data_IF_418363057194
#
_entry.id   IF_418363057194
#
_cell.length_a   1.000
_cell.length_b   1.000
_cell.length_c   1.000
_cell.angle_alpha   90.00
_cell.angle_beta   90.00
_cell.angle_gamma   90.00
#
_symmetry.space_group_name_H-M   'P 1'
#
loop_
_entity.id
_entity.type
_entity.pdbx_description
1 polymer ?
#
# COMPACT_ATOMS: atom_id res chain seq x y z
N UNK A 1 22.82 -15.46 5.60
CA UNK A 1 23.00 -15.72 4.40
C UNK A 1 24.18 -14.84 3.84
N UNK A 2 24.55 -15.47 2.56
CA UNK A 2 25.31 -14.99 1.98
C UNK A 2 25.34 -13.52 1.52
N UNK A 3 25.65 -13.18 1.42
CA UNK A 3 25.54 -11.34 1.30
C UNK A 3 27.32 -10.90 0.80
N UNK A 4 27.14 -10.37 -0.38
CA UNK A 4 28.16 -9.76 -1.60
C UNK A 4 27.85 -8.61 -1.93
N UNK A 5 29.02 -7.53 -2.18
CA UNK A 5 28.49 -6.66 -2.68
C UNK A 5 29.68 -6.50 -3.83
N UNK A 6 29.29 -5.52 -5.32
CA UNK A 6 29.92 -5.31 -6.71
C UNK A 6 29.67 -3.91 -7.03
N UNK A 7 30.17 -3.36 -7.51
CA UNK A 7 30.37 -2.10 -8.40
C UNK A 7 30.34 -2.32 -9.90
N UNK A 8 28.85 -2.23 -10.44
CA UNK A 8 28.86 -2.27 -12.36
C UNK A 8 28.08 -1.41 -12.68
N UNK A 9 28.30 -1.44 -13.79
CA UNK A 9 27.41 -0.57 -15.34
C UNK A 9 26.21 -0.96 -15.10
N UNK A 10 25.94 -2.45 -15.35
CA UNK A 10 25.00 -3.30 -15.38
C UNK A 10 24.31 -3.35 -13.86
N UNK A 11 22.92 -3.09 -13.39
CA UNK A 11 22.12 -3.84 -12.33
C UNK A 11 21.22 -5.40 -13.14
N UNK A 12 21.91 -6.30 -12.79
CA UNK A 12 21.51 -7.52 -13.28
C UNK A 12 21.54 -8.37 -11.89
N UNK A 13 20.47 -9.76 -12.38
CA UNK A 13 20.86 -10.93 -11.55
C UNK A 13 21.07 -12.31 -12.14
N UNK A 14 22.18 -12.89 -11.99
CA UNK A 14 22.64 -14.19 -13.14
C UNK A 14 21.56 -14.95 -12.70
N UNK A 15 20.56 -15.93 -13.61
CA UNK A 15 19.58 -16.28 -12.37
C UNK A 15 19.89 -17.93 -13.57
N UNK A 16 20.59 -18.09 -15.18
CA UNK A 16 20.91 -18.89 -15.39
C UNK A 16 21.49 -20.47 -14.93
N UNK A 17 22.56 -19.59 -13.96
CA UNK A 17 23.16 -20.76 -13.41
C UNK A 17 22.01 -21.79 -12.53
N UNK A 18 21.34 -21.07 -11.82
CA UNK A 18 20.65 -21.99 -11.26
C UNK A 18 19.99 -22.59 -12.05
N UNK A 19 19.14 -22.48 -13.03
CA UNK A 19 18.26 -22.74 -14.36
C UNK A 19 19.00 -24.18 -14.82
N UNK A 20 20.11 -24.90 -15.08
CA UNK A 20 20.87 -26.31 -15.48
C UNK A 20 20.66 -27.18 -14.28
N UNK A 21 20.46 -26.93 -13.26
CA UNK A 21 20.46 -27.63 -12.29
C UNK A 21 18.61 -27.93 -11.78
N UNK A 22 17.85 -27.15 -12.22
CA UNK A 22 16.36 -27.23 -11.79
C UNK A 22 15.13 -28.31 -12.31
N UNK A 23 15.11 -28.98 -11.52
CA UNK A 23 13.97 -30.46 -11.86
C UNK A 23 12.50 -30.23 -12.61
N UNK A 24 12.18 -28.29 -12.62
CA UNK A 24 11.35 -28.26 -12.68
C UNK A 24 11.21 -26.96 -12.60
N UNK A 25 9.86 -26.16 -12.74
CA UNK A 25 9.63 -25.13 -12.48
C UNK A 25 9.89 -24.49 -10.99
N UNK A 26 10.75 -23.01 -10.98
CA UNK A 26 11.32 -22.49 -9.65
C UNK A 26 10.53 -21.30 -9.46
N UNK A 27 10.31 -20.82 -8.72
CA UNK A 27 9.74 -19.22 -8.07
C UNK A 27 11.14 -18.34 -7.36
N UNK A 28 11.85 -17.34 -8.30
CA UNK A 28 12.62 -16.40 -8.11
C UNK A 28 11.66 -15.56 -7.15
N UNK A 29 11.93 -14.44 -6.49
CA UNK A 29 11.11 -13.42 -5.52
C UNK A 29 12.69 -12.52 -5.83
N UNK A 30 12.54 -11.84 -5.75
CA UNK A 30 13.43 -10.12 -6.05
C UNK A 30 12.85 -9.00 -5.02
N UNK A 31 13.80 -8.90 -4.17
CA UNK A 31 13.34 -7.54 -3.36
C UNK A 31 14.55 -6.44 -3.49
N UNK A 32 14.07 -5.29 -4.30
CA UNK A 32 14.97 -4.42 -4.34
C UNK A 32 14.45 -2.94 -4.07
N UNK A 33 16.13 -2.51 -3.06
CA UNK A 33 15.28 -1.23 -2.06
C UNK A 33 16.36 -0.39 -2.88
N UNK A 34 15.72 0.40 -3.01
CA UNK A 34 16.46 1.65 -4.15
C UNK A 34 15.59 3.07 -3.35
N UNK A 35 16.42 4.36 -3.58
CA UNK A 35 15.98 5.85 -3.31
C UNK A 35 15.27 6.25 -4.05
N UNK A 36 13.85 5.87 -3.52
CA UNK A 36 12.56 6.85 -4.34
C UNK A 36 12.14 6.22 -5.31
N UNK A 37 13.10 5.17 -6.10
CA UNK A 37 12.26 4.40 -6.77
C UNK A 37 11.73 3.11 -7.39
N UNK A 38 11.08 2.62 -7.87
CA UNK A 38 10.61 0.97 -8.38
C UNK A 38 11.51 0.74 -9.07
N UNK A 39 12.05 -0.90 -9.31
CA UNK A 39 12.43 -1.27 -10.63
C UNK A 39 11.57 -2.77 -10.62
N UNK A 40 11.95 -2.12 -12.36
CA UNK A 40 11.25 -3.69 -13.23
C UNK A 40 12.23 -4.24 -14.12
N UNK A 41 11.86 -5.07 -14.81
CA UNK A 41 12.65 -5.89 -15.66
C UNK A 41 12.38 -5.11 -17.15
N UNK A 42 13.95 -5.02 -17.69
CA UNK A 42 14.42 -4.43 -19.47
C UNK A 42 13.97 -5.44 -20.07
N UNK A 43 14.15 -6.58 -19.78
CA UNK A 43 14.18 -7.19 -21.07
C UNK A 43 13.27 -8.80 -20.93
N UNK A 44 11.97 -8.48 -20.23
CA UNK A 44 11.11 -9.45 -19.76
C UNK A 44 9.94 -8.27 -19.71
N UNK A 45 8.51 -8.97 -20.33
CA UNK A 45 7.13 -7.84 -19.87
C UNK A 45 7.11 -8.24 -18.49
N UNK A 46 6.64 -7.25 -18.09
CA UNK A 46 6.00 -6.47 -16.36
C UNK A 46 4.82 -6.95 -16.37
N UNK A 47 3.95 -7.28 -15.40
CA UNK A 47 3.04 -6.95 -14.81
C UNK A 47 2.79 -7.04 -13.31
N UNK A 48 1.63 -6.57 -12.93
CA UNK A 48 1.31 -6.40 -12.04
C UNK A 48 0.73 -7.25 -11.31
N UNK A 49 0.96 -8.01 -9.72
CA UNK A 49 -0.80 -9.21 -9.70
C UNK A 49 -1.67 -8.01 -9.22
N UNK A 50 -2.73 -8.77 -9.89
CA UNK A 50 -3.97 -8.16 -9.52
C UNK A 50 -4.58 -8.20 -7.78
N UNK A 51 -5.16 -6.94 -7.62
CA UNK A 51 -5.21 -6.64 -6.05
C UNK A 51 -6.45 -6.14 -5.60
N UNK A 52 -7.42 -5.90 -4.71
CA UNK A 52 -8.22 -5.41 -4.21
C UNK A 52 -9.48 -6.36 -4.31
N UNK A 53 -9.04 -7.94 -4.13
CA UNK A 53 -9.94 -9.23 -4.30
C UNK A 53 -10.34 -9.30 -3.28
N UNK A 54 -11.92 -9.57 -3.14
CA UNK A 54 -12.61 -9.92 -2.00
C UNK A 54 -12.37 -11.84 -1.73
N UNK A 55 -12.24 -12.35 -1.54
CA UNK A 55 -12.16 -13.57 -1.44
C UNK A 55 -13.15 -14.04 0.04
N UNK A 56 -12.77 -15.82 0.13
CA UNK A 56 -13.89 -16.04 0.81
C UNK A 56 -12.89 -16.34 2.35
N UNK A 57 -14.15 -16.37 3.31
CA UNK A 57 -13.04 -17.12 4.29
C UNK A 57 -12.01 -18.08 4.71
N UNK A 58 -12.58 -19.17 3.73
CA UNK A 58 -11.54 -20.12 3.79
C UNK A 58 -9.83 -19.67 3.39
N UNK A 59 -9.96 -18.49 2.40
CA UNK A 59 -8.56 -18.18 2.39
C UNK A 59 -7.79 -17.74 3.01
N UNK A 60 -8.39 -17.59 4.33
CA UNK A 60 -7.77 -17.17 6.01
C UNK A 60 -6.51 -18.35 5.88
N UNK A 61 -7.15 -19.53 6.14
CA UNK A 61 -6.16 -20.80 6.58
C UNK A 61 -5.67 -21.23 5.23
N UNK A 62 -5.59 -21.08 3.91
CA UNK A 62 -5.41 -21.53 2.99
C UNK A 62 -5.03 -20.54 1.86
N UNK A 63 -4.41 -19.48 2.53
CA UNK A 63 -3.46 -18.19 1.58
C UNK A 63 -2.82 -18.70 0.35
N UNK A 64 -1.62 -19.14 1.34
CA UNK A 64 -0.30 -20.09 -0.04
C UNK A 64 -1.49 -20.61 -1.21
N UNK A 65 -2.43 -21.35 -0.91
CA UNK A 65 -2.54 -22.49 -2.09
C UNK A 65 -3.43 -21.44 -2.81
N UNK A 66 -4.47 -20.67 -2.52
CA UNK A 66 -5.04 -19.22 -3.34
C UNK A 66 -4.11 -18.73 -3.88
N UNK A 67 -3.08 -17.75 -3.09
CA UNK A 67 -2.01 -17.11 -4.05
C UNK A 67 -1.33 -17.64 -5.29
N UNK A 68 -1.02 -19.01 -4.99
CA UNK A 68 -0.25 -19.89 -6.04
C UNK A 68 -0.93 -20.29 -7.14
N UNK A 69 -2.36 -20.83 -6.68
CA UNK A 69 -3.80 -20.00 -7.98
C UNK A 69 -3.53 -19.18 -8.53
N UNK A 70 -3.84 -17.90 -7.56
CA UNK A 70 -3.65 -16.79 -8.39
C UNK A 70 -2.53 -16.35 -9.20
N UNK A 71 -1.35 -16.40 -8.88
CA UNK A 71 -0.10 -16.05 -9.35
C UNK A 71 0.06 -17.47 -11.03
N UNK A 72 -0.45 -18.71 -10.78
CA UNK A 72 -0.11 -19.74 -11.86
C UNK A 72 -1.46 -19.15 -13.04
N UNK A 73 -2.19 -18.67 -12.70
CA UNK A 73 -3.28 -18.17 -13.72
C UNK A 73 -2.77 -16.58 -14.02
N UNK A 74 -2.11 -16.02 -13.49
CA UNK A 74 -1.63 -14.38 -14.07
C UNK A 74 -0.41 -14.93 -15.02
N UNK A 75 0.72 -15.92 -14.46
CA UNK A 75 1.39 -16.78 -14.99
C UNK A 75 0.98 -17.14 -17.04
N UNK A 76 0.37 -17.97 -16.57
CA UNK A 76 -0.36 -18.45 -17.96
C UNK A 76 -1.04 -17.54 -18.59
N UNK A 77 -1.96 -16.32 -18.10
CA UNK A 77 -1.63 -15.40 -19.35
C UNK A 77 -1.19 -14.90 -19.74
N UNK A 78 0.04 -14.44 -19.13
CA UNK A 78 1.49 -13.40 -19.22
C UNK A 78 2.67 -14.45 -19.25
N UNK A 79 2.39 -15.21 -19.94
CA UNK A 79 3.95 -15.98 -20.01
C UNK A 79 5.46 -15.34 -20.03
N UNK A 80 6.18 -15.73 -19.36
CA UNK A 80 7.36 -14.83 -19.68
C UNK A 80 7.42 -14.03 -18.75
N UNK A 81 6.48 -13.16 -18.15
CA UNK A 81 6.55 -12.27 -17.50
C UNK A 81 7.35 -12.20 -16.05
N UNK A 82 7.67 -11.02 -15.56
CA UNK A 82 7.57 -10.85 -14.27
C UNK A 82 7.12 -10.16 -14.04
N UNK A 83 6.58 -10.10 -12.04
CA UNK A 83 5.21 -9.60 -11.99
C UNK A 83 5.73 -8.95 -10.51
N UNK A 84 5.26 -8.22 -10.76
CA UNK A 84 5.50 -7.01 -9.75
C UNK A 84 3.98 -6.78 -9.00
N UNK A 85 4.82 -7.49 -7.21
CA UNK A 85 3.42 -7.95 -6.02
C UNK A 85 3.69 -6.68 -5.11
N UNK A 86 4.45 -5.86 -4.90
CA UNK A 86 4.52 -4.78 -3.99
C UNK A 86 5.92 -3.47 -4.30
N UNK A 87 5.15 -2.50 -4.53
CA UNK A 87 6.02 -1.08 -4.57
C UNK A 87 5.54 0.25 -3.72
N UNK A 88 6.20 0.30 -3.02
CA UNK A 88 6.07 1.24 -1.74
C UNK A 88 7.10 1.69 -1.09
N UNK A 89 6.73 2.81 -0.46
CA UNK A 89 7.74 2.95 0.50
C UNK A 89 8.34 2.45 2.02
N UNK A 90 9.36 1.97 1.71
CA UNK A 90 10.14 1.01 2.90
C UNK A 90 9.85 1.42 4.47
N UNK A 91 9.62 2.71 4.99
CA UNK A 91 9.46 2.83 6.19
C UNK A 91 7.50 3.40 6.35
N UNK A 92 6.87 3.12 4.99
CA UNK A 92 5.33 3.39 5.21
C UNK A 92 4.34 2.02 4.30
N UNK A 93 3.84 2.05 5.09
CA UNK A 93 2.24 1.05 4.58
C UNK A 93 1.00 1.45 5.06
N UNK A 94 0.12 0.74 4.07
CA UNK A 94 -1.46 0.71 4.56
C UNK A 94 -2.22 -0.08 4.22
N UNK A 95 -2.55 -1.25 4.48
CA UNK A 95 -2.69 -1.81 5.76
C UNK A 95 -0.92 -1.85 6.39
N UNK A 96 -0.73 -2.07 7.05
CA UNK A 96 1.06 -2.72 7.62
C UNK A 96 0.79 -4.08 8.50
N UNK A 97 1.37 -5.17 7.53
CA UNK A 97 1.40 -6.15 8.38
C UNK A 97 2.46 -6.65 9.25
N UNK A 98 3.63 -5.74 9.34
CA UNK A 98 4.24 -5.73 10.80
C UNK A 98 4.87 -4.35 10.84
N UNK A 99 5.69 -3.92 11.80
CA UNK A 99 6.56 -2.50 11.60
C UNK A 99 6.90 -2.28 10.21
N UNK A 100 7.14 -1.35 9.70
CA UNK A 100 8.22 -1.06 8.00
C UNK A 100 9.11 -0.77 9.07
N UNK A 101 10.35 -1.04 7.56
CA UNK A 101 11.44 -1.42 7.64
C UNK A 101 12.54 -0.21 8.46
N UNK A 102 13.00 -1.00 9.73
CA UNK A 102 13.64 0.32 10.51
C UNK A 102 15.31 0.29 10.33
N UNK A 103 16.19 1.07 10.89
CA UNK A 103 17.70 0.90 10.90
C UNK A 103 18.42 0.10 10.74
N UNK A 104 18.14 -1.53 12.00
CA UNK A 104 18.38 -2.23 11.89
C UNK A 104 18.27 -3.02 10.89
N UNK A 105 17.11 -3.18 9.91
CA UNK A 105 16.95 -4.00 8.98
C UNK A 105 17.39 -3.61 7.80
N UNK A 106 17.28 -1.92 7.68
CA UNK A 106 18.11 -1.69 6.39
C UNK A 106 20.12 -1.87 6.76
N UNK A 107 20.38 -1.86 7.79
CA UNK A 107 22.06 -2.69 7.58
C UNK A 107 22.36 -3.66 7.09
N UNK A 108 20.68 -4.58 8.07
CA UNK A 108 21.30 -6.04 8.00
C UNK A 108 21.16 -6.24 6.55
N UNK A 109 20.11 -5.48 5.46
CA UNK A 109 20.00 -5.54 4.12
C UNK A 109 20.98 -5.03 2.98
N UNK A 110 22.46 -4.72 3.88
CA UNK A 110 23.57 -4.11 3.08
C UNK A 110 23.46 -2.43 2.76
N UNK A 111 22.52 -1.80 3.96
CA UNK A 111 22.43 -0.24 3.88
C UNK A 111 24.21 0.09 4.46
N UNK A 112 25.12 -0.48 5.40
CA UNK A 112 26.33 -0.78 5.55
C UNK A 112 27.73 -0.80 4.52
N UNK A 113 26.76 -1.13 3.38
CA UNK A 113 28.06 -0.64 2.57
C UNK A 113 27.46 0.25 1.25
N UNK A 114 26.57 0.89 1.80
CA UNK A 114 26.19 2.21 0.76
C UNK A 114 26.51 3.89 1.47
N UNK A 115 26.69 3.31 2.29
CA UNK A 115 27.05 4.58 3.70
C UNK A 115 28.39 4.28 3.75
N UNK A 116 29.73 4.53 3.78
CA UNK A 116 30.60 4.85 4.88
C UNK A 116 30.57 5.56 6.18
N UNK A 117 30.48 4.61 6.87
CA UNK A 117 30.58 5.51 8.24
C UNK A 117 32.29 6.04 8.48
N UNK A 118 32.13 7.84 8.38
CA UNK A 118 33.57 7.91 8.41
C UNK A 118 34.47 7.20 9.20
N UNK A 119 35.69 7.28 9.06
CA UNK A 119 36.31 5.79 9.75
C UNK A 119 36.77 6.36 10.75
N UNK A 120 36.50 7.56 10.92
CA UNK A 120 37.25 9.12 12.29
C UNK A 120 35.98 9.21 13.23
N UNK A 121 35.06 9.18 13.54
CA UNK A 121 34.60 9.36 14.53
C UNK A 121 34.52 8.33 15.80
N UNK A 122 35.23 8.88 16.90
CA UNK A 122 35.11 7.56 18.05
C UNK A 122 33.86 8.35 18.84
N UNK A 123 32.96 7.15 19.19
CA UNK A 123 31.64 6.98 19.55
C UNK A 123 31.79 8.09 20.60
N UNK A 124 31.35 9.25 20.74
CA UNK A 124 31.07 10.27 21.65
C UNK A 124 30.52 9.27 23.38
N UNK A 125 31.07 9.21 24.12
CA UNK A 125 31.26 9.24 25.23
C UNK A 125 31.02 10.80 25.99
N UNK A 126 30.16 11.26 26.03
CA UNK A 126 29.45 12.19 26.24
C UNK A 126 27.93 12.50 26.16
N UNK A 127 27.37 13.35 27.89
CA UNK A 127 25.63 13.59 28.06
C UNK A 127 25.35 13.82 26.53
N UNK A 128 23.53 13.90 26.56
CA UNK A 128 23.55 13.87 24.79
C UNK A 128 23.65 15.28 24.99
N UNK A 129 24.26 15.88 23.94
CA UNK A 129 23.83 16.98 23.58
C UNK A 129 23.01 17.52 22.52
N UNK A 130 21.67 18.39 22.33
CA UNK A 130 20.63 18.88 22.02
C UNK A 130 20.53 18.82 20.67
N UNK A 131 19.45 17.84 20.17
CA UNK A 131 18.92 17.40 18.27
C UNK A 131 19.58 19.16 17.27
N UNK A 132 20.60 19.15 17.10
CA UNK A 132 20.78 20.27 16.19
C UNK A 132 21.24 19.34 14.70
N UNK A 133 19.89 19.47 13.71
CA UNK A 133 20.03 19.35 12.74
C UNK A 133 20.81 18.69 11.87
N UNK A 134 21.72 17.40 12.19
CA UNK A 134 22.21 15.97 11.67
C UNK A 134 21.68 14.78 11.32
N UNK A 135 21.63 14.65 9.54
CA UNK A 135 20.19 13.90 8.80
C UNK A 135 21.07 12.30 9.00
N UNK A 136 21.30 11.93 10.20
CA UNK A 136 21.83 10.16 10.37
C UNK A 136 21.08 9.38 10.58
N UNK A 137 19.55 9.22 10.53
CA UNK A 137 18.24 8.26 10.70
C UNK A 137 17.36 9.08 10.28
N UNK A 138 16.94 9.80 9.22
CA UNK A 138 16.16 9.87 8.45
C UNK A 138 16.02 9.96 7.00
N UNK A 139 16.68 8.92 6.51
CA UNK A 139 17.01 8.14 5.33
C UNK A 139 15.87 7.09 4.64
N UNK A 140 15.66 6.56 5.69
CA UNK A 140 14.06 5.55 5.43
C UNK A 140 13.52 5.62 4.59
N UNK A 141 12.47 6.85 4.49
CA UNK A 141 11.49 7.23 3.90
C UNK A 141 12.17 7.79 2.41
N UNK A 142 12.92 7.59 2.07
CA UNK A 142 13.70 7.90 0.61
C UNK A 142 13.51 6.62 -0.15
N UNK A 143 13.78 5.33 0.62
CA UNK A 143 13.48 4.42 -0.41
C UNK A 143 12.53 3.73 -0.20
N UNK A 144 12.13 2.78 -1.75
CA UNK A 144 11.33 2.13 -2.12
C UNK A 144 11.48 0.94 -1.87
N UNK A 145 10.53 -0.01 -1.60
CA UNK A 145 10.88 -1.55 -1.68
C UNK A 145 9.72 -1.72 -2.83
N UNK A 146 10.41 -2.39 -3.57
CA UNK A 146 9.65 -3.07 -5.17
C UNK A 146 10.00 -4.64 -4.82
N UNK A 147 9.01 -5.65 -4.72
CA UNK A 147 8.80 -7.49 -4.44
C UNK A 147 8.36 -7.69 -6.19
N UNK A 148 9.77 -8.11 -7.17
CA UNK A 148 9.52 -8.95 -7.87
C UNK A 148 9.54 -10.17 -8.13
N UNK A 149 8.88 -10.97 -8.73
CA UNK A 149 8.16 -12.57 -8.53
C UNK A 149 8.23 -12.87 -9.71
N UNK A 150 9.50 -13.92 -10.36
CA UNK A 150 9.61 -14.45 -11.70
C UNK A 150 9.23 -16.49 -11.19
N UNK A 151 8.42 -16.58 -12.22
CA UNK A 151 8.03 -18.06 -12.02
C UNK A 151 8.85 -18.49 -13.72
N UNK A 152 10.24 -19.36 -13.57
CA UNK A 152 10.53 -20.01 -14.71
C UNK A 152 11.13 -20.93 -14.41
N UNK A 153 11.58 -22.09 -15.90
CA UNK A 153 11.60 -23.32 -16.10
C UNK A 153 12.81 -22.43 -16.93
N UNK A 154 13.00 -24.04 -17.56
CA UNK A 154 14.46 -23.96 -18.92
C UNK A 154 13.74 -23.09 -20.31
N UNK A 155 12.81 -22.99 -20.21
CA UNK A 155 12.48 -22.75 -21.51
C UNK A 155 11.90 -20.98 -20.90
N UNK A 156 11.22 -20.68 -19.83
CA UNK A 156 10.61 -19.25 -19.85
C UNK A 156 11.60 -18.29 -19.35
N UNK A 157 12.56 -18.05 -18.73
CA UNK A 157 13.91 -17.46 -18.66
C UNK A 157 15.13 -17.80 -19.28
N UNK A 158 15.46 -17.43 -20.47
CA UNK A 158 16.93 -17.60 -21.18
C UNK A 158 17.61 -16.91 -21.01
N UNK A 159 17.43 -15.93 -21.02
CA UNK A 159 18.93 -14.46 -19.90
C UNK A 159 18.61 -14.09 -18.59
N UNK A 160 19.86 -13.44 -18.22
CA UNK A 160 19.82 -12.89 -17.29
C UNK A 160 18.60 -11.59 -16.75
N UNK A 161 18.36 -11.46 -15.65
CA UNK A 161 17.49 -10.52 -15.37
C UNK A 161 17.91 -9.48 -14.94
N UNK A 162 17.30 -8.48 -16.25
CA UNK A 162 18.47 -6.82 -16.19
C UNK A 162 17.21 -5.81 -15.91
N UNK A 163 17.64 -4.98 -14.68
CA UNK A 163 16.44 -4.52 -13.96
C UNK A 163 16.75 -3.05 -14.67
N UNK A 164 15.75 -2.33 -14.54
CA UNK A 164 15.89 -0.87 -14.85
C UNK A 164 14.69 0.19 -13.72
N UNK A 165 14.90 1.49 -13.80
CA UNK A 165 14.33 2.18 -12.94
C UNK A 165 12.90 2.43 -13.58
N UNK A 166 11.70 2.54 -13.23
CA UNK A 166 10.33 2.41 -13.32
C UNK A 166 9.97 3.52 -12.80
N UNK A 167 8.47 3.97 -13.45
CA UNK A 167 7.49 5.11 -13.42
C UNK A 167 7.07 4.86 -11.63
N UNK A 168 6.19 5.76 -10.97
CA UNK A 168 5.93 5.51 -9.75
C UNK A 168 4.06 4.89 -10.30
N UNK A 169 3.92 3.59 -9.47
CA UNK A 169 2.63 3.30 -9.67
C UNK A 169 1.80 2.92 -8.29
N UNK A 170 0.60 3.13 -8.38
CA UNK A 170 -0.68 3.21 -7.42
C UNK A 170 -1.76 2.04 -7.27
N UNK A 171 -1.59 1.27 -6.66
CA UNK A 171 -2.84 0.27 -6.57
C UNK A 171 -2.78 -0.70 -4.90
N UNK A 172 -4.17 -0.72 -4.62
CA UNK A 172 -4.60 -2.14 -3.96
C UNK A 172 -4.69 -1.31 -2.67
N UNK A 173 -5.46 0.10 -2.47
CA UNK A 173 -5.64 1.25 -1.37
C UNK A 173 -6.95 0.65 -1.20
N UNK A 174 -7.81 0.15 -1.46
CA UNK A 174 -9.64 0.22 -1.70
C UNK A 174 -9.68 1.75 -2.34
N UNK A 175 -9.33 2.33 -2.77
CA UNK A 175 -9.83 3.31 -3.90
C UNK A 175 -10.71 3.13 -4.98
N UNK A 176 -11.80 3.92 -4.51
CA UNK A 176 -13.27 3.85 -5.32
C UNK A 176 -12.64 4.67 -6.88
N UNK A 177 -12.67 3.84 -7.91
CA UNK A 177 -12.82 4.36 -9.39
C UNK A 177 -14.16 4.80 -9.87
N UNK A 178 -14.22 5.90 -10.69
CA UNK A 178 -15.58 6.06 -11.52
C UNK A 178 -16.60 4.59 -11.90
N UNK A 179 -17.52 4.95 -11.33
CA UNK A 179 -18.75 4.05 -11.31
C UNK A 179 -18.63 3.45 -9.83
N UNK A 180 -18.09 2.88 -9.05
CA UNK A 180 -18.37 2.83 -7.82
C UNK A 180 -17.71 1.82 -7.61
N UNK A 181 -16.65 1.00 -8.67
CA UNK A 181 -15.66 -0.15 -8.18
C UNK A 181 -14.29 0.12 -7.93
N UNK A 182 -13.88 -1.11 -6.85
CA UNK A 182 -12.77 -0.78 -6.50
C UNK A 182 -11.45 -1.21 -7.42
N UNK A 183 -10.21 -0.36 -7.57
CA UNK A 183 -9.04 -0.22 -8.47
C UNK A 183 -8.74 -1.85 -8.62
N UNK A 184 -8.45 -2.77 -9.22
CA UNK A 184 -7.96 -4.04 -9.45
C UNK A 184 -6.67 -4.01 -9.90
N UNK A 185 -6.27 -3.35 -10.49
CA UNK A 185 -4.46 -3.21 -10.96
C UNK A 185 -3.60 -2.37 -10.32
N UNK A 186 -2.53 -2.04 -11.23
CA UNK A 186 -1.78 -0.77 -10.97
C UNK A 186 -2.27 0.06 -11.78
N UNK A 187 -1.98 1.86 -11.24
CA UNK A 187 -1.94 2.40 -12.18
C UNK A 187 -0.61 3.79 -12.03
N UNK A 188 -0.61 4.23 -13.34
CA UNK A 188 0.90 5.39 -12.92
C UNK A 188 0.45 6.20 -11.78
N UNK A 189 1.53 7.11 -11.42
CA UNK A 189 1.16 8.04 -10.61
C UNK A 189 2.30 8.77 -10.37
N UNK A 190 2.36 9.60 -9.20
CA UNK A 190 3.29 10.75 -8.56
C UNK A 190 4.49 9.80 -7.44
N UNK A 191 3.83 8.78 -7.15
CA UNK A 191 4.15 7.77 -5.96
C UNK A 191 4.17 6.85 -5.74
N UNK A 192 4.80 5.85 -5.16
CA UNK A 192 4.72 4.82 -5.36
C UNK A 192 3.94 4.12 -3.83
N UNK A 193 2.87 3.47 -4.28
CA UNK A 193 1.76 3.04 -3.38
C UNK A 193 1.35 1.63 -3.81
N UNK A 194 2.03 0.71 -4.19
CA UNK A 194 1.27 -0.71 -4.60
C UNK A 194 1.16 -2.02 -4.04
N UNK A 195 0.58 -2.45 -3.78
CA UNK A 195 0.26 -3.97 -2.88
C UNK A 195 -0.77 -4.80 -3.68
N UNK A 196 -0.54 -5.73 -3.77
CA UNK A 196 -1.27 -6.95 -3.74
C UNK A 196 -2.10 -7.02 -2.42
N UNK A 197 -3.82 -6.53 -3.01
CA UNK A 197 -4.05 -7.06 -1.75
C UNK A 197 -5.41 -7.66 -1.69
N UNK A 198 -5.37 -8.99 -0.86
CA UNK A 198 -6.76 -9.59 -0.78
C UNK A 198 -7.56 -9.55 0.21
N UNK A 199 -8.74 -9.46 0.11
CA UNK A 199 -9.82 -8.62 1.55
C UNK A 199 -11.11 -10.06 2.08
N UNK A 200 -10.77 -9.92 3.09
CA UNK A 200 -12.38 -10.65 3.61
C UNK A 200 -13.03 -9.74 3.72
N UNK A 201 -14.05 -9.57 3.61
CA UNK A 201 -15.19 -8.37 4.72
C UNK A 201 -15.90 -8.93 5.42
N UNK A 202 -16.26 -8.91 6.35
CA UNK A 202 -17.19 -9.05 7.51
C UNK A 202 -17.98 -8.25 7.49
N UNK A 203 -19.47 -8.35 7.23
CA UNK A 203 -20.33 -7.40 6.95
C UNK A 203 -21.08 -6.99 8.67
N UNK A 204 -21.49 -6.29 8.87
CA UNK A 204 -22.14 -5.76 10.18
C UNK A 204 -22.93 -6.67 10.58
N UNK A 205 -23.28 -7.77 11.33
CA UNK A 205 -24.36 -8.60 12.06
C UNK A 205 -25.14 -8.43 12.99
N UNK A 206 -24.97 -7.14 13.67
CA UNK A 206 -25.71 -6.97 15.37
C UNK A 206 -26.87 -6.08 14.49
N UNK A 207 -27.37 -5.57 15.71
CA UNK A 207 -28.47 -4.56 15.37
C UNK A 207 -28.50 -3.47 15.05
N UNK A 208 -29.09 -3.11 13.74
CA UNK A 208 -28.42 -1.79 13.53
C UNK A 208 -29.47 -0.28 13.64
N UNK A 209 -29.02 0.37 14.83
CA UNK A 209 -29.91 1.29 15.74
C UNK A 209 -29.42 2.85 15.38
N UNK A 210 -28.79 2.69 14.64
CA UNK A 210 -29.27 4.00 13.90
C UNK A 210 -29.89 4.82 12.70
N UNK A 211 -30.26 5.61 12.97
CA UNK A 211 -31.23 6.16 12.00
C UNK A 211 -31.16 6.04 10.20
N UNK A 212 -29.79 6.54 9.99
CA UNK A 212 -29.19 6.50 8.76
C UNK A 212 -27.81 6.23 9.14
N UNK A 213 -27.74 4.45 8.27
CA UNK A 213 -26.48 3.67 8.52
C UNK A 213 -25.62 3.65 7.33
N UNK A 214 -24.86 4.24 7.66
CA UNK A 214 -23.57 4.49 6.59
C UNK A 214 -22.89 3.16 6.27
N UNK A 215 -23.88 2.03 4.71
CA UNK A 215 -22.81 0.82 4.57
C UNK A 215 -22.02 1.49 3.47
N UNK A 216 -20.68 0.00 3.84
CA UNK A 216 -19.64 0.24 2.54
C UNK A 216 -18.91 0.72 3.26
N UNK A 217 -18.24 1.33 4.93
CA UNK A 217 -17.70 1.76 4.88
C UNK A 217 -17.03 0.10 6.25
N UNK A 218 -15.40 0.52 5.56
CA UNK A 218 -14.71 -0.84 6.26
C UNK A 218 -13.98 -0.14 7.58
N UNK A 219 -13.64 -0.37 8.01
CA UNK A 219 -12.62 -0.70 9.23
C UNK A 219 -12.65 -1.94 9.86
N UNK A 220 -11.69 -1.54 11.12
CA UNK A 220 -11.03 -2.42 12.11
C UNK A 220 -12.30 -3.43 13.08
N UNK A 221 -12.03 -4.33 13.64
CA UNK A 221 -12.83 -4.80 14.26
C UNK A 221 -13.66 -4.04 15.46
N UNK A 222 -15.12 -3.68 15.75
CA UNK A 222 -16.01 -3.00 15.79
C UNK A 222 -15.11 -3.12 17.64
N UNK A 223 -14.71 -3.97 18.66
CA UNK A 223 -14.22 -4.16 19.65
C UNK A 223 -12.86 -4.13 19.76
N UNK A 224 -12.55 -3.02 18.89
CA UNK A 224 -10.87 -2.72 18.54
C UNK A 224 -9.60 -3.97 18.71
N UNK A 225 -10.45 -4.88 18.48
CA UNK A 225 -9.43 -5.98 18.49
C UNK A 225 -8.30 -5.73 17.19
N UNK A 226 -7.34 -5.93 17.13
CA UNK A 226 -6.42 -6.43 16.29
C UNK A 226 -5.61 -7.81 16.23
N UNK A 227 -6.26 -8.48 15.44
CA UNK A 227 -5.87 -9.83 15.54
C UNK A 227 -4.33 -10.13 15.10
N UNK A 228 -3.10 -11.17 15.38
CA UNK A 228 -1.46 -10.75 15.14
C UNK A 228 -1.71 -11.15 13.51
N UNK A 229 -0.72 -10.07 13.25
CA UNK A 229 -0.22 -10.31 11.43
C UNK A 229 -0.10 -11.50 11.37
N UNK A 230 0.15 -12.48 10.28
CA UNK A 230 0.68 -13.75 10.46
C UNK A 230 1.60 -13.65 8.74
N UNK A 231 2.88 -14.17 8.65
CA UNK A 231 3.14 -13.40 7.34
C UNK A 231 2.77 -15.19 6.50
N UNK A 232 2.34 -15.51 5.15
CA UNK A 232 2.33 -16.25 4.31
C UNK A 232 3.82 -16.98 4.32
N UNK A 233 4.04 -18.35 4.50
CA UNK A 233 5.51 -18.93 4.93
C UNK A 233 5.46 -19.70 3.73
N UNK A 234 6.57 -19.82 3.17
CA UNK A 234 6.87 -21.05 2.45
C UNK A 234 5.97 -21.05 0.78
N UNK A 235 5.30 -19.67 0.52
CA UNK A 235 4.62 -19.35 -0.92
C UNK A 235 5.43 -20.26 -1.77
N UNK A 236 6.31 -20.54 -2.48
CA UNK A 236 6.66 -21.05 -3.30
C UNK A 236 6.63 -22.48 -3.70
N UNK A 237 6.39 -23.13 -1.78
CA UNK A 237 6.33 -24.66 -2.03
C UNK A 237 4.58 -24.75 -1.77
N UNK A 238 3.54 -23.81 -1.67
CA UNK A 238 2.62 -23.87 -1.34
C UNK A 238 1.87 -24.87 -2.80
N UNK A 239 0.88 -25.62 -2.32
CA UNK A 239 -0.13 -26.98 -2.85
C UNK A 239 -0.93 -25.95 -4.16
N UNK A 240 -0.25 -26.40 -5.27
CA UNK A 240 -0.87 -25.87 -6.83
C UNK A 240 -1.77 -26.86 -7.09
N UNK A 241 -2.00 -26.17 -8.25
CA UNK A 241 -3.72 -26.77 -8.72
C UNK A 241 -4.88 -26.54 -8.17
N UNK A 242 -5.08 -25.85 -7.20
CA UNK A 242 -6.73 -25.66 -6.62
C UNK A 242 -7.26 -24.73 -7.39
N UNK A 243 -8.74 -24.62 -7.76
CA UNK A 243 -9.43 -23.74 -8.84
C UNK A 243 -9.49 -22.41 -8.26
N UNK A 244 -8.86 -21.15 -8.44
CA UNK A 244 -8.83 -20.05 -7.85
C UNK A 244 -10.42 -19.74 -7.67
N UNK A 245 -11.90 -20.37 -8.26
CA UNK A 245 -12.85 -20.06 -7.87
C UNK A 245 -13.26 -21.07 -6.37
N UNK A 246 -12.43 -21.46 -5.65
CA UNK A 246 -13.10 -22.06 -4.35
C UNK A 246 -12.47 -21.19 -3.47
N UNK A 247 -11.62 -20.19 -3.36
CA UNK A 247 -10.93 -18.96 -2.79
C UNK A 247 -12.14 -17.64 -2.78
N UNK A 248 -12.86 -17.45 -3.99
CA UNK A 248 -13.91 -16.41 -4.10
C UNK A 248 -14.84 -16.74 -3.40
N UNK A 249 -15.53 -15.38 -3.35
CA UNK A 249 -17.21 -15.53 -2.46
C UNK A 249 -17.92 -16.00 -3.66
N UNK A 250 -19.08 -16.59 -3.62
CA UNK A 250 -19.73 -17.31 -4.41
C UNK A 250 -20.41 -16.07 -5.52
N UNK A 251 -20.03 -16.30 -6.52
CA UNK A 251 -19.89 -14.92 -7.95
C UNK A 251 -19.14 -14.19 -8.20
N UNK A 252 -17.81 -14.37 -8.41
CA UNK A 252 -17.35 -13.75 -9.05
C UNK A 252 -17.72 -13.87 -10.34
N UNK A 253 -18.12 -12.87 -10.93
CA UNK A 253 -19.07 -13.07 -12.52
C UNK A 253 -17.66 -13.66 -13.47
N UNK A 254 -17.94 -14.39 -14.42
CA UNK A 254 -17.07 -15.00 -15.11
C UNK A 254 -16.00 -13.63 -15.79
N UNK A 255 -16.49 -12.42 -15.78
CA UNK A 255 -15.82 -11.33 -15.98
C UNK A 255 -14.88 -11.05 -15.04
N UNK A 256 -15.81 -11.05 -13.31
CA UNK A 256 -14.53 -10.80 -11.86
C UNK A 256 -13.76 -12.08 -12.39
N UNK A 257 -13.51 -12.90 -12.62
CA UNK A 257 -12.30 -14.22 -12.22
C UNK A 257 -11.76 -14.06 -13.53
N UNK A 258 -11.92 -13.26 -14.65
CA UNK A 258 -11.14 -12.90 -15.98
C UNK A 258 -10.48 -11.75 -15.45
N UNK A 259 -10.81 -10.85 -14.54
CA UNK A 259 -10.45 -9.77 -14.18
C UNK A 259 -9.28 -9.93 -13.24
N UNK A 260 -9.90 -10.87 -12.32
CA UNK A 260 -8.75 -11.23 -11.04
C UNK A 260 -7.53 -12.56 -11.64
N UNK A 261 -7.53 -12.01 -13.21
CA UNK A 261 -6.38 -13.02 -13.36
C UNK A 261 -5.26 -12.26 -14.26
N UNK A 262 -6.19 -10.95 -15.04
CA UNK A 262 -5.41 -10.28 -15.84
C UNK A 262 -4.41 -9.93 -15.57
N UNK A 263 -4.01 -9.79 -14.19
CA UNK A 263 -2.73 -8.80 -14.06
C UNK A 263 -3.06 -7.05 -14.23
N UNK A 264 -2.22 -6.54 -14.33
CA UNK A 264 -2.07 -4.97 -15.46
C UNK A 264 -0.69 -5.03 -16.20
N UNK A 265 -0.05 -5.26 -17.38
CA UNK A 265 0.72 -5.03 -17.86
C UNK A 265 1.12 -3.18 -17.73
N UNK A 266 2.33 -3.56 -17.30
CA UNK A 266 3.56 -1.95 -17.30
C UNK A 266 3.56 -1.65 -18.65
N UNK A 267 2.93 -1.07 -19.46
CA UNK A 267 3.06 -0.77 -20.92
C UNK A 267 4.52 -0.29 -20.58
N UNK A 268 5.24 -0.56 -22.18
CA UNK A 268 6.36 0.02 -22.37
C UNK A 268 7.00 1.30 -22.38
N UNK A 269 6.64 1.90 -20.98
CA UNK A 269 7.33 3.26 -21.47
C UNK A 269 8.60 3.22 -21.58
N UNK A 270 9.13 3.46 -23.17
CA UNK A 270 10.06 3.92 -23.60
C UNK A 270 11.08 4.93 -22.50
N UNK A 271 12.44 4.63 -22.21
CA UNK A 271 12.83 5.08 -21.23
C UNK A 271 12.60 7.13 -21.83
N UNK A 272 11.86 7.63 -20.73
CA UNK A 272 12.57 9.17 -20.72
C UNK A 272 14.01 9.34 -20.75
N UNK A 273 14.42 10.58 -22.08
CA UNK A 273 15.38 10.88 -22.23
C UNK A 273 15.91 11.26 -21.02
N UNK A 274 17.25 11.34 -20.88
CA UNK A 274 17.87 11.83 -19.53
C UNK A 274 17.58 12.92 -19.51
N UNK A 275 17.48 13.54 -17.79
CA UNK A 275 17.06 14.27 -17.42
C UNK A 275 18.19 15.54 -18.05
N UNK A 276 17.80 16.55 -18.12
CA UNK A 276 19.23 17.47 -18.45
C UNK A 276 19.87 17.61 -17.28
N UNK A 277 20.92 17.50 -17.49
CA UNK A 277 21.77 17.94 -16.61
C UNK A 277 21.42 19.12 -15.95
N UNK A 278 21.71 19.03 -14.29
CA UNK A 278 21.32 20.35 -13.58
C UNK A 278 22.31 21.54 -14.04
N UNK A 279 21.74 22.57 -14.56
CA UNK A 279 22.65 23.86 -15.06
C UNK A 279 23.69 23.99 -14.09
N UNK A 280 24.80 24.29 -14.12
CA UNK A 280 25.39 24.74 -13.55
C UNK A 280 26.08 26.19 -13.02
N UNK A 281 24.88 26.88 -13.47
CA UNK A 281 24.46 28.48 -13.32
C UNK A 281 23.82 28.72 -11.85
N UNK A 282 24.72 29.32 -11.40
CA UNK A 282 24.30 29.75 -9.62
C UNK A 282 23.58 31.02 -9.84
N UNK A 283 22.25 30.45 -9.36
CA UNK A 283 20.89 31.50 -9.08
C UNK A 283 21.55 32.19 -8.14
N UNK A 284 21.14 33.45 -8.19
CA UNK A 284 21.51 34.05 -7.57
C UNK A 284 19.85 34.28 -6.02
N UNK A 285 20.43 34.67 -5.34
CA UNK A 285 19.95 34.68 -4.11
C UNK A 285 18.82 35.81 -4.45
N UNK A 286 17.36 34.94 -4.39
CA UNK A 286 16.44 36.11 -3.95
C UNK A 286 15.62 35.13 -2.66
N UNK A 287 15.61 36.44 -1.85
CA UNK A 287 14.62 36.49 -0.37
C UNK A 287 13.31 35.88 -0.66
N UNK A 288 12.79 35.17 -0.18
CA UNK A 288 11.54 34.77 -0.08
C UNK A 288 10.92 34.14 1.36
N UNK A 289 10.18 35.34 1.70
CA UNK A 289 10.13 35.32 3.23
C UNK A 289 8.43 34.03 3.67
N UNK A 290 8.78 33.89 4.77
CA UNK A 290 8.35 32.50 5.28
C UNK A 290 7.06 33.24 5.30
N UNK A 291 5.86 32.36 5.51
CA UNK A 291 4.54 32.23 6.36
C UNK A 291 4.34 31.75 7.87
N UNK A 292 4.05 32.50 8.46
CA UNK A 292 4.07 31.88 9.83
C UNK A 292 2.72 30.86 10.05
N UNK A 293 3.17 30.15 11.03
CA UNK A 293 2.53 28.52 11.34
C UNK A 293 1.00 29.11 12.17
N UNK A 294 0.03 28.94 11.54
CA UNK A 294 -1.28 28.76 12.28
C UNK A 294 -1.65 27.51 13.41
N UNK A 295 -1.88 27.84 14.32
CA UNK A 295 -2.36 26.81 15.62
C UNK A 295 -2.74 26.08 15.08
N UNK A 296 -2.19 24.95 15.87
CA UNK A 296 -2.76 23.56 16.72
C UNK A 296 -3.47 23.46 17.96
N UNK A 297 -4.96 23.45 17.79
CA UNK A 297 -5.53 23.12 19.12
C UNK A 297 -5.36 21.55 19.02
N UNK A 298 -4.74 21.12 20.69
CA UNK A 298 -4.68 19.86 21.21
C UNK A 298 -6.38 19.66 21.54
N UNK A 299 -6.54 18.17 21.37
CA UNK A 299 -7.29 17.46 22.21
C UNK A 299 -6.94 16.85 23.01
N UNK A 300 -7.67 16.41 24.23
CA UNK A 300 -7.03 15.47 25.51
C UNK A 300 -6.85 14.19 25.52
N UNK A 301 -7.10 13.21 25.50
CA UNK A 301 -7.25 11.75 25.74
C UNK A 301 -7.78 11.20 26.76
N UNK A 302 -8.89 10.91 26.81
CA UNK A 302 -9.59 10.26 27.74
C UNK A 302 -10.77 8.95 27.37
N UNK A 303 -10.78 7.76 27.76
CA UNK A 303 -12.00 7.06 26.83
C UNK A 303 -13.03 6.94 27.90
N UNK A 304 -14.57 7.15 27.69
CA UNK A 304 -15.42 6.65 28.49
C UNK A 304 -15.88 5.17 28.26
N UNK A 305 -16.07 4.67 29.31
CA UNK A 305 -16.59 3.21 29.24
C UNK A 305 -17.66 2.88 28.51
N UNK A 306 -17.60 1.53 28.41
CA UNK A 306 -18.64 0.94 27.97
C UNK A 306 -19.61 1.09 26.64
N UNK A 307 -19.50 0.16 25.74
CA UNK A 307 -21.04 -0.40 25.02
C UNK A 307 -21.41 0.45 23.74
N UNK A 308 -21.07 0.95 22.58
CA UNK A 308 -21.48 0.77 22.04
C UNK A 308 -21.26 1.71 20.35
N UNK A 309 -21.14 1.52 19.24
CA UNK A 309 -20.49 2.23 17.72
C UNK A 309 -19.35 3.15 18.18
N UNK A 310 -17.93 2.93 17.37
CA UNK A 310 -16.92 3.37 17.17
C UNK A 310 -17.54 4.45 15.89
N UNK A 311 -17.70 5.29 16.35
CA UNK A 311 -17.73 6.29 15.40
C UNK A 311 -19.70 6.82 15.20
N UNK A 312 -19.93 7.21 16.44
CA UNK A 312 -21.37 8.22 17.05
C UNK A 312 -20.99 9.68 16.94
N UNK A 313 -20.53 10.56 16.13
CA UNK A 313 -20.70 11.97 16.58
C UNK A 313 -21.98 11.79 16.48
N UNK A 314 -23.01 12.64 17.62
CA UNK A 314 -23.96 12.97 17.51
C UNK A 314 -23.91 14.81 17.19
N UNK A 315 -24.53 14.29 16.11
CA UNK A 315 -25.33 15.95 15.62
C UNK A 315 -25.75 16.18 16.86
N UNK A 316 -25.73 17.74 16.98
CA UNK A 316 -26.54 18.60 18.05
C UNK A 316 -27.68 18.65 17.38
N UNK A 317 -28.53 18.48 17.57
CA UNK A 317 -30.23 18.53 17.78
C UNK A 317 -30.02 20.38 17.70
N UNK A 318 -30.07 21.21 17.02
CA UNK A 318 -30.33 22.87 16.56
C UNK A 318 -31.27 23.04 16.14
N UNK A 319 -32.13 22.20 15.48
CA UNK A 319 -33.43 22.26 14.49
C UNK A 319 -34.14 21.74 15.09
N UNK A 320 -35.05 22.00 16.25
CA UNK A 320 -35.65 22.43 16.79
C UNK A 320 -36.30 23.39 17.90
N UNK A 321 -35.95 25.31 17.09
CA UNK A 321 -36.26 26.30 17.64
C UNK A 321 -37.33 26.86 16.78
N UNK A 322 -37.56 26.53 15.46
CA UNK A 322 -38.23 27.29 14.80
C UNK A 322 -39.86 26.92 14.30
N UNK A 323 -40.45 26.14 15.76
CA UNK A 323 -41.91 25.99 15.32
C UNK A 323 -42.57 26.03 16.69
N UNK A 324 -41.85 26.85 18.01
CA UNK A 324 -42.45 27.51 18.80
C UNK A 324 -42.97 29.13 18.98
N UNK A 325 -42.43 29.72 17.69
CA UNK A 325 -42.49 31.37 18.13
C UNK A 325 -44.00 31.71 17.21
N UNK A 326 -44.62 30.72 16.35
CA UNK A 326 -45.64 30.92 15.40
C UNK A 326 -46.68 31.00 16.04
N UNK A 327 -47.34 30.01 17.23
CA UNK A 327 -48.78 29.92 18.02
C UNK A 327 -48.48 30.77 18.93
N UNK A 328 -47.86 31.47 19.44
CA UNK A 328 -48.09 32.88 20.37
C UNK A 328 -48.16 34.42 19.75
N UNK A 329 -48.13 34.09 18.54
CA UNK A 329 -48.40 35.22 17.39
C UNK A 329 -50.28 35.33 17.60
N UNK A 330 -50.50 34.29 17.65
CA UNK A 330 -52.17 34.31 16.40
C UNK A 330 -52.83 34.67 18.05
N UNK A 331 -52.46 33.95 18.84
CA UNK A 331 -53.36 34.41 20.28
C UNK A 331 -53.22 36.02 20.83
N UNK A 332 -52.64 36.73 20.61
CA UNK A 332 -52.34 38.58 20.77
C UNK A 332 -53.32 38.88 19.74
N UNK A 333 -53.78 38.86 18.82
CA UNK A 333 -54.54 39.59 17.73
C UNK A 333 -55.57 39.40 17.96
N UNK A 334 -56.33 38.62 18.83
CA UNK A 334 -57.56 38.10 19.38
C UNK A 334 -58.39 38.79 20.32
N UNK A 335 -57.59 39.02 21.01
CA UNK A 335 -58.11 40.00 21.89
C UNK A 335 -57.66 41.18 22.16
N UNK A 336 -56.86 41.63 21.37
CA UNK A 336 -57.17 44.12 20.94
C UNK A 336 -57.86 43.89 20.65
N UNK A 337 -58.95 43.20 19.38
CA UNK A 337 -60.24 43.17 19.09
C UNK A 337 -61.43 43.03 19.21
N UNK A 338 -61.22 42.81 20.88
CA UNK A 338 -62.80 43.32 21.50
C UNK A 338 -62.73 44.17 22.33
N UNK A 339 -61.71 45.18 22.54
CA UNK A 339 -61.87 46.31 23.62
C UNK A 339 -61.69 47.89 22.54
N UNK A 340 -62.45 47.92 21.74
CA UNK A 340 -62.58 49.21 21.08
C UNK A 340 -63.97 48.74 20.70
N UNK A 341 -65.12 49.36 21.51
CA UNK A 341 -66.31 49.73 21.24
C UNK A 341 -67.08 50.01 22.48
#
# INVERSE_FOLDING_TARGET
PLRFHYDSESFELPVRLGLLNAHGKQDLIVHILSKGKRYEVANYDNVTIPTNIDVSEATKSRFGAFYASLFDEVVAKHPRSVITEYAWQATSCDPCPGPPLGGKDFMTLGGDVLAPMPDDQPFPSGPPRRPGRGRMWGGGSQYVLTRLHARYDRNALNEDLVFREAPPIVGGREFLQEGGKLERGATPSSVNNFQGRYIIRHPWTGPITCAQPRRGRWGGPPGGAQPPTMPAQKLAFAPRGVALASFTEANPTADGMSLLSKGTPLGNTTPLPPAPEPDTTPAATGTASEPAPGDATSVPATPPSSGGCGGCSVGSADDARDFAWGALLALGLATWRRRRR
#
